data_IF_580134829377
#
_entry.id   IF_580134829377
#
_cell.length_a   1.000
_cell.length_b   1.000
_cell.length_c   1.000
_cell.angle_alpha   90.00
_cell.angle_beta   90.00
_cell.angle_gamma   90.00
#
_symmetry.space_group_name_H-M   'P 1'
#
loop_
_entity.id
_entity.type
_entity.pdbx_description
1 polymer ?
#
# COMPACT_ATOMS: atom_id res chain seq x y z
N UNK A 1 -15.45 5.14 -4.91
CA UNK A 1 -13.74 5.08 -3.98
C UNK A 1 -12.45 4.64 -4.97
N UNK A 2 -11.39 5.31 -5.45
CA UNK A 2 -10.52 4.35 -6.00
C UNK A 2 -10.00 3.34 -6.00
N UNK A 3 -9.28 2.35 -6.86
CA UNK A 3 -8.62 0.74 -6.24
C UNK A 3 -7.70 1.63 -5.51
N UNK A 4 -6.51 2.13 -5.58
CA UNK A 4 -5.62 2.98 -5.58
C UNK A 4 -5.69 2.68 -3.54
N UNK A 5 -6.73 3.99 -3.31
CA UNK A 5 -7.06 4.70 -2.19
C UNK A 5 -7.28 2.92 -1.33
N UNK A 6 -8.46 2.30 -2.19
CA UNK A 6 -8.72 0.88 -1.12
C UNK A 6 -7.51 -0.19 -1.02
N UNK A 7 -6.62 -0.13 -1.92
CA UNK A 7 -5.54 -1.23 -1.32
C UNK A 7 -4.29 -0.46 -0.44
N UNK A 8 -4.61 1.07 -0.36
CA UNK A 8 -3.30 1.74 0.84
C UNK A 8 -4.26 1.27 1.79
N UNK A 9 -6.01 1.40 2.33
CA UNK A 9 -6.41 0.89 3.12
C UNK A 9 -6.31 -0.82 3.62
N UNK A 10 -6.04 -1.75 2.40
CA UNK A 10 -6.15 -2.71 2.78
C UNK A 10 -4.39 -2.92 3.76
N UNK A 11 -3.54 -2.42 2.95
CA UNK A 11 -2.26 -2.22 3.43
C UNK A 11 -1.98 -2.27 5.08
N UNK A 12 -2.53 -0.60 5.81
CA UNK A 12 -2.49 -0.27 6.66
C UNK A 12 -3.04 -1.06 7.67
N UNK A 13 -4.60 -1.57 7.34
CA UNK A 13 -5.37 -2.49 8.17
C UNK A 13 -4.39 -3.88 7.92
N UNK A 14 -3.53 -4.54 7.32
CA UNK A 14 -2.59 -5.70 7.13
C UNK A 14 -1.46 -5.62 8.48
N UNK A 15 -1.14 -4.29 8.51
CA UNK A 15 0.20 -4.36 9.45
C UNK A 15 -0.71 -3.60 10.47
N UNK A 16 -1.49 -3.22 10.90
CA UNK A 16 -1.81 -3.29 12.34
C UNK A 16 -2.59 -4.36 12.78
N UNK A 17 -3.28 -5.11 11.68
CA UNK A 17 -4.06 -6.35 12.12
C UNK A 17 -2.70 -7.51 12.53
N UNK A 18 -1.99 -7.51 11.83
CA UNK A 18 -0.63 -8.21 12.31
C UNK A 18 0.68 -7.63 13.08
N UNK A 19 0.21 -6.47 13.79
CA UNK A 19 0.85 -6.00 14.95
C UNK A 19 2.79 -6.10 14.29
N UNK A 20 2.80 -5.53 13.19
CA UNK A 20 3.83 -5.23 12.60
C UNK A 20 4.71 -3.74 12.60
N UNK A 21 6.14 -3.74 12.37
CA UNK A 21 6.33 -2.84 12.50
C UNK A 21 6.18 -1.79 11.91
N UNK A 22 5.49 -0.38 11.95
CA UNK A 22 4.72 0.17 11.28
C UNK A 22 5.94 1.34 10.53
N UNK A 23 6.62 2.12 10.91
CA UNK A 23 7.91 2.41 10.40
C UNK A 23 8.81 1.66 9.12
N UNK A 24 9.36 0.57 9.82
CA UNK A 24 10.12 -0.31 8.87
C UNK A 24 9.42 -0.94 7.55
N UNK A 25 8.04 -1.03 7.93
CA UNK A 25 6.91 -1.77 6.84
C UNK A 25 6.26 -0.54 6.18
N UNK A 26 6.17 0.38 6.39
CA UNK A 26 5.49 1.84 5.58
C UNK A 26 7.20 1.95 4.69
N UNK A 27 7.73 2.46 5.41
CA UNK A 27 9.33 2.71 4.36
C UNK A 27 9.51 1.64 3.29
N UNK A 28 9.57 0.15 3.90
CA UNK A 28 9.75 -0.57 3.07
C UNK A 28 8.92 -0.47 1.86
N UNK A 29 7.91 0.09 1.84
CA UNK A 29 6.65 -0.01 0.72
C UNK A 29 7.12 1.50 -0.37
N UNK A 30 7.25 2.14 0.52
CA UNK A 30 7.41 3.70 0.06
C UNK A 30 8.72 3.32 -0.50
N UNK A 31 9.62 2.96 -0.25
CA UNK A 31 10.50 2.90 -0.94
C UNK A 31 10.64 2.09 -2.29
N UNK A 32 9.64 1.02 -2.46
CA UNK A 32 9.66 0.30 -3.74
C UNK A 32 8.12 0.96 -4.87
N UNK A 33 7.31 1.98 -3.96
CA UNK A 33 6.36 2.36 -4.88
C UNK A 33 6.60 3.96 -5.29
N UNK A 34 7.30 4.55 -4.57
CA UNK A 34 7.91 6.01 -4.94
C UNK A 34 6.64 6.63 -4.24
N UNK A 35 5.98 6.41 -3.08
CA UNK A 35 4.73 7.18 -2.22
C UNK A 35 4.52 6.89 -1.07
N UNK A 36 4.21 7.68 -0.07
CA UNK A 36 3.70 7.43 1.08
C UNK A 36 2.57 6.84 1.21
N UNK A 37 2.11 5.63 1.59
CA UNK A 37 0.98 4.83 1.61
C UNK A 37 -0.47 5.82 2.12
N UNK A 38 0.05 6.13 3.41
CA UNK A 38 -0.83 6.64 4.35
C UNK A 38 -1.37 7.87 3.57
N UNK A 39 -1.06 8.82 2.64
CA UNK A 39 -1.28 10.39 1.85
C UNK A 39 -2.05 10.01 0.67
N UNK A 40 -2.04 8.27 0.28
CA UNK A 40 -3.19 8.26 -0.55
C UNK A 40 -4.50 8.96 -0.41
N UNK A 41 -5.07 9.41 -1.01
CA UNK A 41 -6.44 9.93 -0.86
C UNK A 41 -7.73 9.35 -1.20
N UNK A 42 -9.07 9.09 -0.88
CA UNK A 42 -10.05 8.98 -2.11
C UNK A 42 -10.63 9.25 -2.72
N UNK A 43 -10.47 10.19 -3.27
CA UNK A 43 -10.36 10.87 -4.39
C UNK A 43 -8.93 11.15 -5.63
N UNK A 44 -7.95 10.75 -4.94
CA UNK A 44 -6.55 10.18 -5.88
C UNK A 44 -6.76 9.29 -7.10
N UNK A 45 -6.39 9.72 -8.15
CA UNK A 45 -6.64 8.94 -9.53
C UNK A 45 -6.30 7.49 -9.47
N UNK A 46 -6.86 6.07 -10.06
CA UNK A 46 -6.54 5.10 -10.00
C UNK A 46 -5.44 5.25 -11.42
N UNK A 47 -3.76 5.86 -10.88
CA UNK A 47 -2.84 5.48 -11.68
C UNK A 47 -2.39 3.96 -12.00
N UNK A 48 -3.00 3.17 -13.22
CA UNK A 48 -2.49 1.93 -13.49
C UNK A 48 -0.65 1.71 -12.98
N UNK A 49 0.26 2.43 -12.86
CA UNK A 49 1.26 2.33 -12.42
C UNK A 49 1.66 2.05 -11.23
N UNK A 50 0.78 3.49 -10.69
CA UNK A 50 0.63 3.36 -9.32
C UNK A 50 -0.14 1.74 -8.62
N UNK A 51 -0.78 1.93 -8.64
CA UNK A 51 -1.73 1.01 -8.42
C UNK A 51 -0.99 -0.88 -8.82
N UNK A 52 -0.34 -1.16 -9.63
CA UNK A 52 0.54 -2.03 -10.18
C UNK A 52 1.83 -2.21 -8.70
N UNK A 53 2.22 -1.01 -8.96
CA UNK A 53 3.40 -0.77 -7.91
C UNK A 53 3.12 -1.35 -6.22
N UNK A 54 1.64 -0.66 -5.69
CA UNK A 54 1.56 -1.12 -4.94
C UNK A 54 1.19 -2.83 -4.16
N UNK A 55 0.73 -3.43 -5.34
CA UNK A 55 0.42 -4.51 -5.31
C UNK A 55 1.56 -5.37 -5.66
N UNK A 56 2.49 -5.13 -6.39
CA UNK A 56 3.74 -5.69 -6.29
C UNK A 56 4.22 -5.49 -4.92
N UNK A 57 4.48 -4.39 -4.44
CA UNK A 57 5.07 -4.54 -3.03
C UNK A 57 4.66 -4.93 -1.76
N UNK A 58 3.00 -5.04 -1.66
CA UNK A 58 2.49 -5.66 -1.27
C UNK A 58 2.76 -6.81 -0.57
N UNK A 59 2.66 -7.49 -2.25
CA UNK A 59 3.54 -8.88 -2.69
C UNK A 59 4.78 -9.43 -1.31
N UNK A 60 5.64 -8.20 -1.86
CA UNK A 60 7.30 -8.82 -1.68
C UNK A 60 7.40 -8.50 -0.16
N UNK A 61 6.47 -7.09 0.68
CA UNK A 61 6.80 -6.82 2.01
C UNK A 61 6.02 -7.90 2.41
N UNK A 62 5.09 -7.65 2.67
CA UNK A 62 3.87 -8.35 2.98
C UNK A 62 3.53 -9.91 2.60
N UNK A 63 3.61 -10.62 1.86
CA UNK A 63 2.77 -11.73 1.29
C UNK A 63 1.54 -11.37 1.05
N UNK A 64 0.96 -10.51 0.50
CA UNK A 64 -0.89 -10.02 0.83
C UNK A 64 -0.68 -9.82 -0.86
N UNK A 65 -1.82 -10.26 -1.33
CA UNK A 65 -2.24 -9.92 -2.44
C UNK A 65 -3.11 -9.54 -2.50
N UNK A 66 -3.66 -8.03 -3.61
CA UNK A 66 -4.13 -6.81 -3.68
C UNK A 66 -5.09 -7.50 -4.79
N UNK A 67 -6.34 -7.13 -4.90
CA UNK A 67 -7.42 -7.30 -5.68
C UNK A 67 -7.48 -8.85 -5.81
#
# INVERSE_FOLDING_TARGET
MGKLYDYAQTIEEHIQRNNLDVFKTRGAIAMRVGFIVTLVRPDDPDDPEKVQALKDAATEVLGLRLG
#
